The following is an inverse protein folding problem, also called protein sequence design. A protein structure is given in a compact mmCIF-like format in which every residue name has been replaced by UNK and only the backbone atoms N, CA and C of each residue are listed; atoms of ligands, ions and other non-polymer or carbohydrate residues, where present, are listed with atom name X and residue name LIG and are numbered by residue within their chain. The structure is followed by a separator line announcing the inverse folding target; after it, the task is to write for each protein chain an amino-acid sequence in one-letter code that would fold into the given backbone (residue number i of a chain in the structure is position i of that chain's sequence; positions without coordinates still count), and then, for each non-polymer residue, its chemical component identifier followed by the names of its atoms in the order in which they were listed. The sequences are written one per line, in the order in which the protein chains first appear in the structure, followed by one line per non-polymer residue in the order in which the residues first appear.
data_IF_986325678918
#
_entry.id   IF_986325678918
#
_cell.length_a   1.000
_cell.length_b   1.000
_cell.length_c   1.000
_cell.angle_alpha   90.00
_cell.angle_beta   90.00
_cell.angle_gamma   90.00
#
_symmetry.space_group_name_H-M   'P 1'
#
loop_
_entity.id
_entity.type
_entity.pdbx_description
1 polymer ?
#
# COMPACT_ATOMS: atom_id res chain seq x y z
N UNK A 1 10.87 0.23 9.56
CA UNK A 1 10.03 -0.30 8.07
C UNK A 1 8.81 -0.63 8.58
N UNK A 2 7.78 -0.14 7.78
CA UNK A 2 6.35 -0.91 8.37
C UNK A 2 6.39 -2.40 7.66
N UNK A 3 7.45 -3.15 7.90
CA UNK A 3 7.00 -4.81 7.74
C UNK A 3 5.39 -5.13 7.78
N UNK A 4 4.40 -4.83 7.29
CA UNK A 4 3.70 -5.03 6.76
C UNK A 4 3.26 -6.99 6.83
N UNK A 5 3.41 -7.87 8.19
CA UNK A 5 3.01 -9.13 8.17
C UNK A 5 1.37 -9.22 8.11
N UNK A 6 1.13 -9.37 6.80
CA UNK A 6 -0.05 -9.16 7.05
C UNK A 6 -0.21 -10.35 5.69
N UNK A 7 -0.74 -11.61 5.84
CA UNK A 7 -1.10 -12.32 4.93
C UNK A 7 -2.01 -12.14 3.35
N UNK A 8 -1.67 -11.12 2.78
CA UNK A 8 -2.19 -10.55 1.95
C UNK A 8 -1.09 -10.78 0.63
N UNK A 9 -1.62 -11.06 -0.57
CA UNK A 9 -0.92 -11.61 -1.81
C UNK A 9 -0.41 -10.39 -2.26
N UNK A 10 -1.18 -9.49 -2.05
CA UNK A 10 -0.78 -7.68 -2.70
C UNK A 10 0.75 -7.52 -1.66
N UNK A 11 1.70 -6.92 -2.41
CA UNK A 11 2.64 -5.98 -2.18
C UNK A 11 3.08 -4.57 -2.80
N UNK A 12 4.29 -3.84 -2.45
CA UNK A 12 4.41 -2.09 -3.21
C UNK A 12 5.84 -2.45 -3.65
N UNK A 13 5.25 -2.17 -4.85
CA UNK A 13 6.77 -1.89 -6.25
C UNK A 13 7.10 -0.51 -5.81
N UNK A 14 8.26 -0.30 -4.84
CA UNK A 14 8.66 1.25 -4.92
C UNK A 14 9.34 1.96 -5.63
N UNK A 15 9.83 1.32 -7.30
CA UNK A 15 10.53 1.69 -8.59
C UNK A 15 9.43 3.00 -9.12
N UNK A 16 8.24 1.41 -9.08
CA UNK A 16 7.22 1.50 -9.79
C UNK A 16 6.66 2.44 -9.62
N UNK A 17 6.52 2.62 -7.83
CA UNK A 17 5.37 3.49 -7.09
C UNK A 17 3.92 2.56 -7.31
N UNK A 18 3.58 1.71 -7.56
CA UNK A 18 2.25 0.72 -7.46
C UNK A 18 2.24 -0.29 -6.63
N UNK A 19 0.86 -1.09 -6.29
CA UNK A 19 0.47 -2.18 -6.02
C UNK A 19 0.61 -3.28 -6.76
N UNK A 20 1.33 -4.39 -6.14
CA UNK A 20 1.83 -5.78 -6.93
C UNK A 20 1.11 -6.93 -6.57
N UNK A 21 0.88 -7.47 -6.94
CA UNK A 21 0.16 -9.03 -6.41
C UNK A 21 0.06 -10.51 -8.02
N UNK A 22 -0.42 -11.02 -7.49
CA UNK A 22 -0.46 -12.22 -8.34
C UNK A 22 -2.34 -12.08 -9.11
N UNK A 23 -2.23 -12.00 -10.21
CA UNK A 23 -3.08 -12.36 -11.03
C UNK A 23 -5.15 -12.99 -9.93
N UNK A 24 -4.35 -13.34 -9.63
CA UNK A 24 -5.13 -14.39 -8.75
C UNK A 24 -5.78 -13.77 -7.89
N UNK A 25 -4.57 -12.96 -6.88
CA UNK A 25 -5.57 -12.09 -6.02
C UNK A 25 -5.63 -10.58 -6.23
N UNK A 26 -5.50 -10.38 -7.33
CA UNK A 26 -5.87 -9.09 -8.17
C UNK A 26 -7.54 -9.27 -8.37
N UNK A 27 -7.91 -10.69 -9.42
CA UNK A 27 -8.99 -11.27 -9.70
C UNK A 27 -9.82 -11.29 -8.43
N UNK A 28 -9.56 -12.08 -7.43
CA UNK A 28 -10.26 -12.17 -5.92
C UNK A 28 -10.78 -10.97 -5.50
N UNK A 29 -9.89 -9.86 -5.24
CA UNK A 29 -10.48 -8.55 -4.87
C UNK A 29 -11.25 -8.08 -5.80
N UNK A 30 -10.94 -7.94 -7.07
CA UNK A 30 -11.53 -6.78 -8.06
C UNK A 30 -13.25 -7.51 -7.95
N UNK A 31 -13.38 -8.73 -7.98
CA UNK A 31 -14.56 -9.66 -7.63
C UNK A 31 -15.69 -9.44 -6.47
N UNK A 32 -14.73 -8.86 -5.55
CA UNK A 32 -15.64 -7.61 -4.33
C UNK A 32 -15.88 -6.69 -4.51
N UNK A 33 -15.17 -6.07 -4.94
CA UNK A 33 -14.28 -4.59 -4.79
C UNK A 33 -14.48 -3.87 -6.39
N UNK A 34 -15.37 -4.15 -7.50
CA UNK A 34 -15.22 -3.81 -8.54
C UNK A 34 -14.55 -2.66 -9.15
N UNK A 35 -14.27 -1.26 -8.79
CA UNK A 35 -14.03 -0.27 -8.70
C UNK A 35 -12.11 -0.25 -8.10
N UNK A 36 -11.71 -1.23 -7.71
CA UNK A 36 -10.18 -1.24 -7.42
C UNK A 36 -9.32 -2.01 -8.73
N UNK A 37 -10.12 -2.25 -9.29
CA UNK A 37 -9.47 -2.41 -11.03
C UNK A 37 -8.72 -1.29 -11.58
N UNK A 38 -9.05 -0.58 -11.51
CA UNK A 38 -8.29 0.90 -11.43
C UNK A 38 -6.89 0.85 -10.80
N UNK A 39 -6.95 0.61 -10.16
CA UNK A 39 -5.24 0.43 -8.76
C UNK A 39 -4.30 -0.55 -9.57
N UNK A 40 -4.61 -1.56 -10.03
CA UNK A 40 -3.32 -2.22 -10.76
C UNK A 40 -2.71 -2.02 -11.65
N UNK A 41 -2.81 -0.76 -11.88
CA UNK A 41 -2.12 -0.26 -13.50
C UNK A 41 -1.90 1.45 -12.65
N UNK A 42 -2.16 2.13 -11.63
CA UNK A 42 -2.02 3.63 -11.12
C UNK A 42 -0.45 3.34 -10.65
N UNK A 43 -0.23 4.27 -10.74
CA UNK A 43 1.52 4.40 -9.96
C UNK A 43 1.08 5.85 -9.24
N UNK A 44 1.64 5.74 -7.70
CA UNK A 44 1.18 6.56 -6.73
C UNK A 44 2.49 7.41 -6.67
N UNK A 45 2.77 8.24 -7.15
CA UNK A 45 4.13 8.39 -7.43
C UNK A 45 4.92 9.13 -5.60
N UNK A 46 3.82 9.93 -5.00
CA UNK A 46 4.33 9.94 -3.65
C UNK A 46 4.09 9.30 -2.16
N UNK A 47 3.73 8.22 -2.72
CA UNK A 47 3.09 7.35 -1.54
C UNK A 47 4.37 7.11 -0.08
N UNK A 48 5.36 6.80 -0.79
CA UNK A 48 6.42 6.48 0.25
C UNK A 48 6.85 7.59 0.89
N UNK A 49 6.78 9.34 -0.03
CA UNK A 49 7.26 10.06 0.67
C UNK A 49 6.06 10.82 1.87
N UNK A 50 5.07 10.32 1.45
CA UNK A 50 3.26 10.45 2.36
C UNK A 50 3.53 9.96 3.59
N UNK A 51 3.81 8.40 3.39
CA UNK A 51 3.99 7.45 4.31
C UNK A 51 5.19 7.71 5.38
N UNK A 52 5.95 7.84 5.01
CA UNK A 52 7.17 8.89 5.83
C UNK A 52 6.75 10.25 6.49
N UNK A 53 6.07 10.89 6.09
CA UNK A 53 5.86 11.69 6.91
C UNK A 53 4.86 11.66 8.12
N UNK A 54 3.38 10.35 7.65
CA UNK A 54 2.74 10.19 8.65
C UNK A 54 3.22 9.00 9.29
N UNK A 55 4.61 8.47 9.00
CA UNK A 55 4.72 7.68 10.33
C UNK A 55 5.72 8.72 11.31
N UNK A 56 6.45 9.25 10.48
CA UNK A 56 7.05 9.81 12.00
C UNK A 56 6.23 11.25 12.57
N UNK A 57 5.04 11.42 12.42
CA UNK A 57 3.92 12.13 13.11
C UNK A 57 3.74 11.19 14.12
N UNK A 58 3.08 10.25 13.96
CA UNK A 58 2.86 9.39 14.65
C UNK A 58 3.85 8.47 15.79
N UNK A 59 4.91 8.75 15.25
CA UNK A 59 6.25 9.03 16.64
C UNK A 59 6.06 9.99 17.52
N UNK A 60 6.29 10.92 16.77
CA UNK A 60 5.79 12.27 17.71
C UNK A 60 4.79 12.25 18.69
N UNK A 61 3.48 12.03 18.64
CA UNK A 61 2.35 12.03 19.62
C UNK A 61 2.81 10.81 20.77
N UNK A 62 3.71 9.69 20.48
CA UNK A 62 3.79 8.54 21.57
C UNK A 62 4.75 9.23 22.82
N UNK A 63 5.90 10.20 21.98
CA UNK A 63 6.58 10.62 23.36
C UNK A 63 5.99 11.80 23.71
N UNK A 64 4.54 12.28 23.73
CA UNK A 64 4.03 13.83 24.39
C UNK A 64 2.77 13.01 25.71
N UNK A 65 2.97 11.77 25.67
CA UNK A 65 2.02 11.26 27.23
C UNK A 65 2.96 10.73 27.88
#
# INVERSE_FOLDING_TARGET
MLSGKDNSDFGWDEHRQLVVAKDVAWNSYISSHKETSQFKHRSFAYYDQLTAIYAKDRATEKDAQ
#
